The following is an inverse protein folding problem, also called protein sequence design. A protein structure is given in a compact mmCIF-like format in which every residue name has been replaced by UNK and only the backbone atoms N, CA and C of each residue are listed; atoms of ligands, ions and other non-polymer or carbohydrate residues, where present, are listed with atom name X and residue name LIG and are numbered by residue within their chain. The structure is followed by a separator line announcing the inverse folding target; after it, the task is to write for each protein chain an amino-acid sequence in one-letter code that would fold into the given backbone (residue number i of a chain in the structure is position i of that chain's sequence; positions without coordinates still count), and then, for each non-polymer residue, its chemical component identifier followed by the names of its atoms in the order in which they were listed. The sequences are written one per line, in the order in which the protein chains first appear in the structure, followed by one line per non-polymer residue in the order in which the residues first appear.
data_IF_570911879039
#
_entry.id   IF_570911879039
#
_cell.length_a   1.000
_cell.length_b   1.000
_cell.length_c   1.000
_cell.angle_alpha   90.00
_cell.angle_beta   90.00
_cell.angle_gamma   90.00
#
_symmetry.space_group_name_H-M   'P 1'
#
loop_
_entity.id
_entity.type
_entity.pdbx_description
1 polymer ?
#
# COMPACT_ATOMS: atom_id res chain seq x y z
N UNK A 1 13.14 8.50 -8.83
CA UNK A 1 13.42 8.88 -7.89
C UNK A 1 13.30 10.08 -7.91
N UNK A 2 12.81 11.06 -6.28
CA UNK A 2 12.52 12.65 -6.09
C UNK A 2 13.46 12.91 -5.73
N UNK A 3 13.87 14.31 -5.62
CA UNK A 3 14.61 15.13 -4.63
C UNK A 3 14.48 14.69 -3.26
N UNK A 4 13.32 15.12 -2.66
CA UNK A 4 13.66 14.81 -1.22
C UNK A 4 12.21 13.71 -1.30
N UNK A 5 12.33 13.46 0.27
CA UNK A 5 11.34 12.46 0.67
C UNK A 5 10.16 13.26 0.96
N UNK A 6 8.74 12.47 0.59
CA UNK A 6 7.20 13.23 0.87
C UNK A 6 7.03 13.70 -0.37
N UNK A 7 7.73 13.99 -1.27
CA UNK A 7 7.10 14.38 -2.61
C UNK A 7 6.50 13.60 -3.11
N UNK A 8 6.34 12.56 -3.73
CA UNK A 8 5.57 11.74 -4.31
C UNK A 8 6.08 10.34 -3.39
N UNK A 9 4.65 9.35 -3.71
CA UNK A 9 4.59 8.05 -3.30
C UNK A 9 4.14 7.30 -4.19
N UNK A 10 5.40 5.84 -4.82
CA UNK A 10 3.91 4.96 -5.38
C UNK A 10 3.41 4.09 -4.49
N UNK A 11 2.62 3.77 -5.23
CA UNK A 11 1.22 3.13 -4.42
C UNK A 11 1.18 1.75 -5.42
N UNK A 12 1.35 0.50 -4.83
CA UNK A 12 0.73 -0.98 -5.06
C UNK A 12 -0.21 -1.92 -4.39
N UNK A 13 -0.71 -2.94 -4.82
CA UNK A 13 -1.48 -3.51 -4.35
C UNK A 13 -1.35 -5.30 -4.45
N UNK A 14 -0.70 -6.05 -3.68
CA UNK A 14 -0.97 -6.91 -4.21
C UNK A 14 -1.99 -8.31 -3.44
N UNK A 15 -2.70 -9.36 -4.38
CA UNK A 15 -3.33 -10.20 -3.38
C UNK A 15 -2.68 -11.58 -2.75
N UNK A 16 -3.58 -12.02 -2.00
CA UNK A 16 -2.86 -12.75 -0.90
C UNK A 16 -4.17 -13.68 -0.28
N UNK A 17 -3.50 -15.26 0.14
CA UNK A 17 -4.51 -15.83 1.07
C UNK A 17 -3.90 -16.06 2.17
N UNK A 18 -5.13 -15.77 3.20
CA UNK A 18 -4.97 -16.37 4.73
C UNK A 18 -5.49 -17.19 5.22
N UNK A 19 -4.63 -18.29 5.85
CA UNK A 19 -5.29 -19.57 6.35
C UNK A 19 -6.62 -19.70 6.51
N UNK A 20 -7.34 -18.92 7.51
CA UNK A 20 -8.89 -19.03 7.87
C UNK A 20 -9.67 -17.39 7.18
N UNK A 21 -9.73 -16.73 6.67
CA UNK A 21 -10.68 -15.56 6.05
C UNK A 21 -10.67 -15.54 4.73
N UNK A 22 -10.00 -16.33 3.99
CA UNK A 22 -9.61 -16.62 2.46
C UNK A 22 -8.81 -15.35 2.20
N UNK A 23 -9.19 -14.94 1.00
CA UNK A 23 -8.46 -13.77 0.01
C UNK A 23 -8.03 -12.39 0.74
N UNK A 24 -7.38 -11.74 0.54
CA UNK A 24 -6.87 -10.49 1.31
C UNK A 24 -6.48 -9.78 -0.12
N UNK A 25 -6.64 -8.58 0.47
CA UNK A 25 -5.23 -7.61 -0.69
C UNK A 25 -5.04 -6.73 0.53
N UNK A 26 -3.67 -6.73 0.12
CA UNK A 26 -2.53 -5.81 1.11
C UNK A 26 -1.67 -4.39 -0.22
N UNK A 27 -2.63 -3.46 0.26
CA UNK A 27 -2.24 -1.99 -0.07
C UNK A 27 -0.88 -1.49 0.19
N UNK A 28 -0.04 -0.87 -0.37
CA UNK A 28 1.17 -0.32 0.17
C UNK A 28 1.50 0.74 -0.18
N UNK A 29 2.51 2.25 0.13
CA UNK A 29 3.03 2.96 -0.36
C UNK A 29 4.45 3.17 0.26
N UNK A 30 4.90 3.80 -0.63
CA UNK A 30 6.72 3.81 -0.50
C UNK A 30 6.99 4.94 -1.39
N UNK A 31 8.01 5.71 -0.30
CA UNK A 31 8.47 6.74 -0.69
C UNK A 31 9.57 6.79 -2.19
N UNK A 32 8.81 7.62 -3.38
CA UNK A 32 9.57 7.57 -4.13
C UNK A 32 11.32 8.35 -3.92
N UNK A 33 11.57 8.68 -3.19
CA UNK A 33 13.11 9.43 -2.73
C UNK A 33 14.08 8.15 -2.21
N UNK A 34 13.44 7.61 -1.05
CA UNK A 34 14.11 6.92 -0.37
C UNK A 34 14.09 5.52 -0.37
N UNK A 35 13.21 4.74 -1.42
CA UNK A 35 12.72 3.53 -1.47
C UNK A 35 11.94 3.47 0.69
N UNK A 36 11.59 3.96 1.31
CA UNK A 36 11.27 3.43 2.45
C UNK A 36 9.62 3.17 2.07
N UNK A 37 9.07 2.10 3.04
CA UNK A 37 7.90 1.74 3.28
C UNK A 37 7.23 3.04 4.26
N UNK A 38 6.02 3.54 3.50
CA UNK A 38 5.44 4.66 4.54
C UNK A 38 4.42 4.10 5.22
N UNK A 39 3.89 2.89 4.47
CA UNK A 39 2.43 2.06 5.06
C UNK A 39 2.18 1.02 4.63
N UNK A 40 1.40 0.56 5.23
CA UNK A 40 0.36 -0.60 4.15
C UNK A 40 -0.98 -1.01 5.10
N UNK A 41 -1.59 -1.07 4.05
CA UNK A 41 -3.02 -1.57 4.70
C UNK A 41 -3.86 -2.92 4.10
N UNK A 42 -4.44 -3.87 4.96
CA UNK A 42 -4.85 -5.34 4.48
C UNK A 42 -6.31 -5.26 4.55
N UNK A 43 -6.97 -5.37 3.34
CA UNK A 43 -8.24 -5.13 3.58
C UNK A 43 -8.79 -6.69 2.73
N UNK A 44 -10.32 -7.10 2.42
CA UNK A 44 -11.28 -8.11 2.22
C UNK A 44 -11.41 -7.52 1.05
N UNK A 45 -11.16 -6.53 0.24
CA UNK A 45 -11.95 -6.27 -0.54
C UNK A 45 -10.78 -5.20 -1.46
N UNK A 46 -10.85 -4.89 -2.41
CA UNK A 46 -9.97 -4.28 -3.22
C UNK A 46 -10.46 -2.93 -4.15
N UNK A 47 -11.16 -1.84 -3.01
CA UNK A 47 -11.57 -0.71 -3.26
C UNK A 47 -10.84 0.32 -3.37
N UNK A 48 -10.96 1.81 -4.07
CA UNK A 48 -10.42 2.65 -4.00
C UNK A 48 -10.11 3.58 -3.00
N UNK A 49 -11.21 3.04 -2.02
CA UNK A 49 -11.21 3.79 -0.97
C UNK A 49 -9.82 2.99 0.45
N UNK A 50 -9.77 1.79 0.21
CA UNK A 50 -9.06 0.89 0.70
C UNK A 50 -7.03 1.36 0.22
N UNK A 51 -7.21 1.67 -1.41
CA UNK A 51 -6.08 2.10 -1.57
C UNK A 51 -5.57 3.33 -1.36
N UNK A 52 -6.49 4.36 -0.78
CA UNK A 52 -5.93 5.68 0.51
C UNK A 52 -5.43 5.03 1.46
N UNK A 53 -5.85 4.11 2.29
CA UNK A 53 -5.61 4.10 3.65
C UNK A 53 -4.18 4.16 3.96
N UNK A 54 -3.21 3.71 3.32
CA UNK A 54 -1.74 3.12 3.29
C UNK A 54 -1.54 5.02 3.50
N UNK A 55 -2.01 5.71 3.44
CA UNK A 55 -1.51 7.17 3.57
C UNK A 55 -2.17 8.28 4.27
N UNK A 56 -3.02 7.60 4.51
CA UNK A 56 -4.26 8.64 5.66
C UNK A 56 -3.80 9.17 6.93
#
# INVERSE_FOLDING_TARGET
MTERVDETWGSDMTETITTIEGRAYVFIAVDHCSGEFVGAHAASGASRWEALEPIR
#
